data_IF_527631374548
#
_entry.id   IF_527631374548
#
_cell.length_a   1.000
_cell.length_b   1.000
_cell.length_c   1.000
_cell.angle_alpha   90.00
_cell.angle_beta   90.00
_cell.angle_gamma   90.00
#
_symmetry.space_group_name_H-M   'P 1'
#
loop_
_entity.id
_entity.type
_entity.pdbx_description
1 polymer ?
#
# COMPACT_ATOMS: atom_id res chain seq x y z
N UNK A 1 -17.51 14.24 23.36
CA UNK A 1 -17.28 13.62 22.18
C UNK A 1 -15.79 13.15 22.05
N UNK A 2 -15.27 11.59 20.92
CA UNK A 2 -13.65 12.22 21.37
C UNK A 2 -13.10 12.03 19.77
N UNK A 3 -11.85 13.06 19.95
CA UNK A 3 -11.59 13.06 18.82
C UNK A 3 -9.96 12.40 18.25
N UNK A 4 -9.85 11.62 17.81
CA UNK A 4 -9.02 10.97 17.46
C UNK A 4 -7.59 11.39 16.13
N UNK A 5 -6.47 10.94 16.19
CA UNK A 5 -5.42 11.27 15.28
C UNK A 5 -5.60 12.85 14.51
N UNK A 6 -5.80 14.17 15.63
CA UNK A 6 -5.72 15.14 14.90
C UNK A 6 -4.51 15.95 14.85
N UNK A 7 -4.10 16.27 13.97
CA UNK A 7 -3.25 17.13 13.57
C UNK A 7 -2.49 18.76 13.24
N UNK A 8 -1.73 18.93 13.48
CA UNK A 8 -1.36 20.19 13.92
C UNK A 8 -1.45 21.35 12.79
N UNK A 9 -1.96 20.96 11.87
CA UNK A 9 -2.35 21.65 10.10
C UNK A 9 -3.98 21.02 10.20
N UNK A 10 -4.43 20.40 10.94
CA UNK A 10 -6.19 20.43 10.72
C UNK A 10 -6.54 22.02 11.21
N UNK A 11 -7.52 21.99 10.19
CA UNK A 11 -8.30 23.45 10.16
C UNK A 11 -9.56 23.37 10.81
N UNK A 12 -10.51 22.15 10.77
CA UNK A 12 -11.46 21.67 11.24
C UNK A 12 -11.74 20.13 12.30
N UNK A 13 -12.77 20.52 12.98
CA UNK A 13 -12.79 19.54 14.03
C UNK A 13 -14.08 18.76 13.79
N UNK A 14 -13.97 16.95 13.39
CA UNK A 14 -14.89 16.71 13.46
C UNK A 14 -16.49 16.89 13.84
N UNK A 15 -17.19 17.31 13.40
CA UNK A 15 -18.59 17.47 13.68
C UNK A 15 -18.54 18.67 14.22
N UNK A 16 -17.71 19.34 14.66
CA UNK A 16 -18.03 20.68 14.52
C UNK A 16 -17.42 22.45 13.62
N UNK A 17 -17.22 21.61 12.53
CA UNK A 17 -16.32 23.12 12.02
C UNK A 17 -15.31 23.04 11.93
N UNK A 18 -15.14 24.52 11.50
CA UNK A 18 -13.76 25.05 11.36
C UNK A 18 -13.41 25.67 12.87
N UNK A 19 -12.51 24.95 14.02
CA UNK A 19 -12.51 24.84 15.27
C UNK A 19 -10.86 25.35 15.21
N UNK A 20 -10.17 25.42 14.57
CA UNK A 20 -8.13 26.00 14.21
C UNK A 20 -7.94 26.26 15.34
N UNK A 21 -8.30 27.14 16.20
CA UNK A 21 -7.77 27.88 17.77
C UNK A 21 -7.98 26.56 19.02
N UNK A 22 -8.93 25.60 18.77
CA UNK A 22 -9.11 24.58 19.30
C UNK A 22 -7.39 23.43 18.69
N UNK A 23 -6.78 23.73 17.54
CA UNK A 23 -6.10 22.93 17.63
C UNK A 23 -5.00 23.28 17.58
N UNK A 24 -4.70 24.78 17.70
CA UNK A 24 -3.27 25.42 17.59
C UNK A 24 -2.98 25.05 19.57
N UNK A 25 -4.27 25.46 20.35
CA UNK A 25 -4.10 25.20 21.81
C UNK A 25 -3.73 23.77 22.05
N UNK A 26 -4.40 22.38 21.32
CA UNK A 26 -3.93 21.33 21.64
C UNK A 26 -2.55 20.92 21.37
N UNK A 27 -1.35 21.60 20.24
CA UNK A 27 -0.49 21.67 20.03
C UNK A 27 0.68 22.63 20.49
N UNK A 28 0.09 23.37 21.58
CA UNK A 28 0.94 24.27 22.33
C UNK A 28 2.00 23.48 22.90
N UNK A 29 3.19 24.09 23.25
CA UNK A 29 4.94 22.86 23.35
C UNK A 29 4.47 22.40 25.25
N UNK A 30 3.72 23.46 25.72
CA UNK A 30 3.62 23.23 27.50
C UNK A 30 2.35 22.66 27.43
N UNK A 31 1.49 21.80 26.35
CA UNK A 31 0.24 21.27 26.49
C UNK A 31 0.54 19.80 27.01
N UNK A 32 0.05 19.19 27.99
CA UNK A 32 -0.04 17.81 29.13
C UNK A 32 -1.27 17.32 28.96
N UNK A 33 -1.58 15.71 28.81
CA UNK A 33 -2.66 15.24 28.40
C UNK A 33 -3.44 15.44 29.94
N UNK A 34 -4.55 16.30 30.13
CA UNK A 34 -5.65 16.04 31.06
C UNK A 34 -5.83 17.39 31.09
N UNK A 35 -4.64 18.17 30.31
CA UNK A 35 -5.33 20.04 30.45
C UNK A 35 -6.49 20.05 29.61
N UNK A 36 -7.27 21.34 29.83
CA UNK A 36 -8.66 21.38 29.75
C UNK A 36 -8.64 23.09 29.49
N UNK A 37 -9.53 23.05 28.42
CA UNK A 37 -9.66 24.67 28.38
C UNK A 37 -11.22 24.87 27.37
N UNK A 38 -11.67 26.17 27.97
CA UNK A 38 -13.10 26.34 27.38
C UNK A 38 -12.71 27.25 25.75
N UNK A 39 -13.50 27.28 25.02
CA UNK A 39 -13.42 28.26 23.70
C UNK A 39 -15.13 28.82 23.42
N UNK A 40 -14.89 29.48 22.89
CA UNK A 40 -16.22 30.34 22.37
C UNK A 40 -16.33 29.27 21.03
N UNK A 41 -17.57 28.80 20.95
CA UNK A 41 -18.24 27.94 19.80
C UNK A 41 -18.83 28.93 18.35
N UNK A 42 -19.85 29.89 19.03
CA UNK A 42 -21.25 30.70 18.61
C UNK A 42 -20.88 31.68 19.74
N UNK A 43 -22.21 32.96 19.28
CA UNK A 43 -22.13 33.49 20.26
C UNK A 43 -22.80 32.78 21.65
N UNK A 44 -23.59 32.08 21.50
CA UNK A 44 -24.08 31.56 22.66
C UNK A 44 -23.91 30.45 22.98
N UNK A 45 -22.81 29.93 22.53
CA UNK A 45 -22.18 28.48 22.94
C UNK A 45 -20.94 28.34 23.17
N UNK A 46 -20.47 27.26 23.75
CA UNK A 46 -18.99 27.11 24.62
C UNK A 46 -18.72 25.58 24.32
N UNK A 47 -17.25 25.88 24.27
CA UNK A 47 -16.68 24.22 24.05
C UNK A 47 -15.56 24.00 24.74
N UNK A 48 -15.78 22.88 25.90
CA UNK A 48 -15.02 22.34 26.75
C UNK A 48 -14.05 21.22 26.04
N UNK A 49 -12.78 21.62 25.79
CA UNK A 49 -11.75 20.47 25.32
C UNK A 49 -10.82 19.94 26.15
N UNK A 50 -10.57 19.10 26.20
CA UNK A 50 -9.65 18.37 27.09
C UNK A 50 -8.44 17.31 25.90
N UNK A 51 -7.44 17.82 26.59
CA UNK A 51 -5.80 16.44 25.71
C UNK A 51 -6.28 15.30 26.17
N UNK A 52 -6.75 14.14 26.06
CA UNK A 52 -6.78 13.04 26.62
C UNK A 52 -5.30 11.91 25.79
N UNK A 53 -4.97 12.21 24.76
CA UNK A 53 -3.90 11.81 24.65
C UNK A 53 -2.63 12.79 24.02
N UNK A 54 -1.59 12.20 23.80
CA UNK A 54 -0.08 12.64 23.12
C UNK A 54 0.58 11.73 22.22
N UNK A 55 0.64 12.19 20.91
CA UNK A 55 1.25 10.93 20.85
C UNK A 55 2.75 11.84 19.63
N UNK A 56 3.85 11.27 19.81
CA UNK A 56 5.15 11.78 19.36
C UNK A 56 5.37 11.78 18.06
N UNK A 57 5.82 12.44 17.43
CA UNK A 57 6.43 11.93 16.05
C UNK A 57 7.04 10.65 15.73
N UNK A 58 7.05 9.67 14.94
CA UNK A 58 8.05 8.77 14.92
C UNK A 58 7.03 7.06 14.52
N UNK A 59 7.54 6.33 14.93
CA UNK A 59 7.37 4.72 14.84
C UNK A 59 6.43 4.34 16.01
N UNK A 60 5.10 3.87 15.26
CA UNK A 60 3.54 3.96 15.94
C UNK A 60 3.93 2.82 16.62
N UNK A 61 3.57 2.21 17.97
CA UNK A 61 3.99 1.07 18.80
C UNK A 61 3.38 0.21 18.19
N UNK A 62 3.61 -1.77 18.16
CA UNK A 62 3.22 -2.26 17.81
C UNK A 62 1.37 -2.67 18.53
N UNK A 63 1.07 -2.13 19.60
CA UNK A 63 -0.02 -2.04 19.53
C UNK A 63 -0.97 -1.55 19.24
N UNK A 64 -0.70 -0.37 18.65
CA UNK A 64 -0.97 0.63 18.10
C UNK A 64 -1.79 0.14 16.58
N UNK A 65 -0.42 -0.04 15.83
CA UNK A 65 -0.73 -0.41 14.74
C UNK A 65 -1.34 -2.04 14.36
N UNK A 66 -1.42 -2.73 15.60
CA UNK A 66 -2.29 -4.29 15.75
C UNK A 66 -2.82 -4.82 14.55
N UNK A 67 -4.36 -3.87 14.96
CA UNK A 67 -5.19 -4.05 13.78
C UNK A 67 -4.41 -4.23 12.16
N UNK A 68 -4.33 -3.29 12.24
CA UNK A 68 -3.26 -3.37 10.29
C UNK A 68 -2.90 -3.64 9.58
N UNK A 69 -1.40 -4.60 10.95
CA UNK A 69 0.06 -5.34 10.52
C UNK A 69 -1.01 -6.57 11.01
N UNK A 70 -1.49 -6.94 11.81
CA UNK A 70 -1.61 -8.66 11.98
C UNK A 70 -2.39 -9.68 11.15
N UNK A 71 -2.72 -9.09 10.23
CA UNK A 71 -3.73 -9.58 8.91
C UNK A 71 -2.75 -9.49 7.70
N UNK A 72 -1.69 -8.89 7.72
CA UNK A 72 -0.72 -9.14 6.71
C UNK A 72 0.65 -10.21 7.14
N UNK A 73 0.81 -9.64 8.45
CA UNK A 73 1.82 -10.80 9.08
C UNK A 73 1.45 -12.43 9.35
N UNK A 74 0.09 -12.31 9.01
CA UNK A 74 -1.21 -13.93 9.44
C UNK A 74 -0.86 -14.47 7.74
N UNK A 75 -1.21 -13.26 6.84
CA UNK A 75 -0.85 -13.70 5.31
C UNK A 75 0.95 -14.48 5.05
N UNK A 76 1.84 -13.74 5.28
CA UNK A 76 3.06 -14.23 5.21
C UNK A 76 3.09 -15.24 6.03
N UNK A 77 2.66 -15.36 7.32
CA UNK A 77 3.05 -16.60 7.65
C UNK A 77 2.12 -18.04 7.34
N UNK A 78 1.02 -17.98 6.77
CA UNK A 78 0.51 -18.67 6.16
C UNK A 78 1.08 -19.29 4.39
N UNK A 79 1.22 -17.94 3.79
CA UNK A 79 2.30 -18.29 2.58
C UNK A 79 3.30 -19.46 2.31
N UNK A 80 4.74 -18.82 3.89
CA UNK A 80 5.37 -19.30 4.14
C UNK A 80 5.10 -20.94 4.73
N UNK A 81 4.21 -21.18 5.44
CA UNK A 81 3.49 -22.38 5.90
C UNK A 81 3.00 -23.61 4.45
N UNK A 82 2.17 -22.83 3.77
CA UNK A 82 2.08 -23.38 2.24
C UNK A 82 2.62 -24.04 1.81
N UNK A 83 4.42 -23.05 1.39
CA UNK A 83 5.22 -23.51 0.52
C UNK A 83 5.92 -24.78 1.02
N UNK A 84 6.24 -24.81 2.70
CA UNK A 84 7.01 -25.29 3.52
C UNK A 84 5.80 -27.21 3.35
N UNK A 85 4.60 -27.40 2.94
CA UNK A 85 3.86 -28.41 2.66
C UNK A 85 4.01 -28.95 1.37
N UNK A 86 4.13 -28.00 0.61
CA UNK A 86 4.50 -28.37 -1.06
C UNK A 86 5.33 -29.73 -0.91
N UNK A 87 4.68 -30.75 -0.93
CA UNK A 87 6.12 -32.04 -1.39
C UNK A 87 6.33 -31.72 -3.14
N UNK A 88 7.30 -32.84 -3.17
CA UNK A 88 7.90 -32.91 -4.54
C UNK A 88 6.99 -33.17 -5.29
N UNK A 89 6.92 -32.43 -6.45
CA UNK A 89 5.96 -33.02 -7.82
C UNK A 89 6.26 -32.67 -8.77
N UNK A 90 6.29 -33.56 -10.13
CA UNK A 90 6.64 -33.13 -11.49
C UNK A 90 5.02 -32.96 -11.73
N UNK A 91 4.31 -32.46 -11.96
CA UNK A 91 2.91 -31.83 -12.55
C UNK A 91 2.08 -30.88 -11.37
N UNK A 92 1.33 -30.21 -12.27
CA UNK A 92 -0.01 -29.88 -11.58
C UNK A 92 -0.76 -30.47 -10.88
N UNK A 93 -1.00 -31.59 -11.72
CA UNK A 93 -2.04 -32.06 -10.43
C UNK A 93 -1.82 -32.84 -9.64
N UNK A 94 -0.70 -33.39 -9.55
CA UNK A 94 -0.30 -33.43 -8.00
C UNK A 94 -0.06 -32.88 -7.05
N UNK A 95 0.05 -31.55 -7.37
CA UNK A 95 0.20 -30.41 -6.06
C UNK A 95 -1.66 -29.86 -6.08
N UNK A 96 -1.94 -29.81 -7.33
CA UNK A 96 -3.95 -29.57 -6.52
C UNK A 96 -4.46 -30.21 -6.20
N UNK A 97 -4.30 -31.91 -6.21
CA UNK A 97 -4.82 -33.13 -5.23
C UNK A 97 -4.44 -33.12 -4.01
N UNK A 98 -2.76 -32.46 -3.61
CA UNK A 98 -2.35 -32.59 -2.40
C UNK A 98 -2.86 -31.55 -1.38
N UNK A 99 -3.56 -30.25 -2.00
CA UNK A 99 -4.53 -29.35 -1.59
C UNK A 99 -6.12 -29.28 -1.79
N UNK A 100 -6.61 -30.19 -2.41
CA UNK A 100 -7.85 -30.35 -2.90
C UNK A 100 -8.43 -29.61 -3.97
N UNK A 101 -7.66 -28.70 -4.96
CA UNK A 101 -7.85 -27.81 -6.03
C UNK A 101 -7.89 -28.11 -7.42
N UNK A 102 -8.28 -27.53 -7.94
CA UNK A 102 -7.85 -27.98 -9.45
C UNK A 102 -7.67 -26.95 -10.69
N UNK A 103 -6.60 -27.52 -11.05
CA UNK A 103 -5.88 -26.18 -11.80
C UNK A 103 -6.83 -25.61 -13.23
N UNK A 104 -6.46 -24.48 -13.27
CA UNK A 104 -7.31 -23.84 -14.14
C UNK A 104 -6.38 -23.18 -15.23
N UNK A 105 -6.77 -22.61 -16.43
CA UNK A 105 -5.82 -22.06 -17.48
C UNK A 105 -6.01 -20.48 -17.47
N UNK A 106 -5.48 -20.03 -17.47
CA UNK A 106 -4.98 -18.22 -17.48
C UNK A 106 -4.81 -17.88 -19.19
N UNK A 107 -5.63 -17.64 -19.63
CA UNK A 107 -5.41 -17.23 -20.81
C UNK A 107 -4.96 -15.61 -21.13
N UNK A 108 -4.50 -15.19 -22.25
CA UNK A 108 -4.28 -13.74 -22.72
C UNK A 108 -3.28 -12.85 -21.20
N UNK A 109 -2.56 -13.26 -20.76
CA UNK A 109 -2.13 -12.53 -19.49
C UNK A 109 -1.02 -11.84 -20.70
N UNK A 110 -0.89 -10.40 -19.92
CA UNK A 110 -0.31 -9.30 -20.31
C UNK A 110 1.01 -8.79 -19.45
N UNK A 111 2.15 -8.65 -19.15
CA UNK A 111 3.05 -8.49 -18.31
C UNK A 111 2.92 -7.11 -17.41
N UNK A 112 2.07 -6.21 -18.00
CA UNK A 112 2.07 -4.93 -17.83
C UNK A 112 0.84 -5.09 -16.96
N UNK A 113 -0.09 -5.76 -16.90
CA UNK A 113 -1.43 -5.48 -16.56
C UNK A 113 -0.96 -6.93 -15.12
N UNK A 114 -0.07 -7.63 -15.09
CA UNK A 114 0.04 -8.27 -13.65
C UNK A 114 -0.90 -8.94 -13.10
N UNK A 115 -2.52 -8.94 -14.10
CA UNK A 115 -3.86 -9.70 -13.42
C UNK A 115 -3.77 -11.06 -14.13
N UNK A 116 -4.09 -11.78 -12.94
CA UNK A 116 -4.11 -13.13 -12.97
C UNK A 116 -5.75 -14.01 -12.91
N UNK A 117 -5.94 -13.99 -14.26
CA UNK A 117 -7.48 -14.77 -14.40
C UNK A 117 -7.74 -15.36 -12.90
N UNK A 118 -8.98 -15.37 -12.69
CA UNK A 118 -9.83 -16.06 -11.03
C UNK A 118 -8.61 -15.57 -9.81
N UNK A 119 -7.92 -14.91 -9.66
CA UNK A 119 -6.59 -13.72 -8.98
C UNK A 119 -7.26 -12.82 -8.73
N UNK A 120 -6.31 -11.79 -8.43
CA UNK A 120 -5.60 -10.57 -8.07
C UNK A 120 -4.83 -10.08 -8.53
N UNK A 121 -4.13 -8.90 -8.54
CA UNK A 121 -3.08 -8.62 -8.77
C UNK A 121 -2.03 -9.55 -8.69
N UNK A 122 -0.75 -10.09 -9.03
CA UNK A 122 -0.34 -11.21 -8.83
C UNK A 122 1.14 -10.96 -9.94
N UNK A 123 2.05 -9.68 -9.92
CA UNK A 123 3.14 -9.62 -10.54
C UNK A 123 4.11 -10.67 -10.18
N UNK A 124 4.52 -11.04 -8.91
CA UNK A 124 5.10 -12.23 -9.04
C UNK A 124 4.90 -13.60 -9.68
N UNK A 125 3.64 -14.04 -9.92
CA UNK A 125 3.07 -14.90 -10.66
C UNK A 125 3.52 -14.91 -12.05
N UNK A 126 2.79 -13.56 -12.65
CA UNK A 126 2.97 -13.39 -13.83
C UNK A 126 4.27 -13.59 -14.30
N UNK A 127 5.37 -12.46 -13.87
CA UNK A 127 6.74 -12.66 -13.97
C UNK A 127 7.35 -13.52 -14.35
N UNK A 128 6.92 -15.07 -13.31
CA UNK A 128 7.79 -15.93 -13.00
C UNK A 128 7.33 -16.73 -14.44
N UNK A 129 5.89 -17.07 -14.56
CA UNK A 129 4.85 -17.19 -15.90
C UNK A 129 5.45 -17.17 -17.59
N UNK A 130 6.35 -15.89 -17.20
CA UNK A 130 6.86 -15.11 -18.57
C UNK A 130 8.44 -15.58 -18.87
N UNK A 131 8.97 -15.42 -17.28
CA UNK A 131 10.40 -16.20 -17.84
C UNK A 131 10.72 -17.70 -18.28
N UNK A 132 9.58 -18.47 -17.71
CA UNK A 132 9.44 -19.90 -18.19
C UNK A 132 9.47 -20.55 -19.65
N UNK A 133 10.25 -21.32 -20.15
CA UNK A 133 10.16 -22.07 -20.95
C UNK A 133 8.62 -22.59 -21.52
N UNK A 134 8.12 -22.73 -22.31
CA UNK A 134 6.60 -23.65 -22.88
C UNK A 134 7.12 -25.51 -22.40
N UNK A 135 6.18 -25.35 -21.37
CA UNK A 135 6.07 -27.09 -21.06
C UNK A 135 6.70 -26.92 -19.81
N UNK A 136 7.53 -26.08 -18.75
CA UNK A 136 8.10 -26.07 -17.67
C UNK A 136 7.28 -25.30 -16.42
N UNK A 137 7.76 -26.02 -15.41
CA UNK A 137 6.41 -25.95 -14.64
C UNK A 137 7.35 -25.21 -13.26
N UNK A 138 7.18 -24.38 -12.63
CA UNK A 138 7.92 -23.13 -11.56
C UNK A 138 7.58 -23.89 -10.27
N UNK A 139 8.61 -23.57 -9.64
CA UNK A 139 8.65 -23.46 -8.13
C UNK A 139 7.22 -23.23 -7.64
N UNK A 140 6.98 -23.38 -6.39
CA UNK A 140 5.84 -22.43 -5.43
C UNK A 140 5.71 -21.20 -5.14
N UNK A 141 5.47 -20.50 -5.92
CA UNK A 141 5.40 -18.83 -5.82
C UNK A 141 5.02 -18.15 -4.75
N UNK A 142 5.08 -17.87 -3.98
CA UNK A 142 4.39 -16.67 -2.57
C UNK A 142 3.77 -15.32 -3.40
N UNK A 143 2.80 -15.45 -3.99
CA UNK A 143 1.70 -14.18 -4.32
C UNK A 143 1.39 -12.75 -3.47
N UNK A 144 0.50 -12.21 -3.75
CA UNK A 144 -0.43 -11.06 -3.01
C UNK A 144 -1.25 -12.06 -2.36
N UNK A 145 -1.91 -12.47 -3.04
CA UNK A 145 -3.09 -13.49 -2.06
C UNK A 145 -3.26 -14.76 -2.12
N UNK A 146 -1.85 -15.13 -2.51
CA UNK A 146 -1.88 -17.10 -2.05
C UNK A 146 -0.59 -17.59 -2.70
N UNK A 147 -0.19 -18.88 -2.57
CA UNK A 147 0.74 -19.32 -3.10
C UNK A 147 0.22 -20.20 -4.42
N UNK A 148 1.28 -19.78 -5.43
CA UNK A 148 0.96 -20.42 -6.98
C UNK A 148 1.96 -21.51 -7.53
N UNK A 149 1.36 -22.42 -8.24
CA UNK A 149 2.59 -23.28 -9.03
C UNK A 149 1.74 -23.27 -10.86
N UNK A 150 2.59 -22.60 -11.01
CA UNK A 150 1.88 -22.46 -12.70
C UNK A 150 3.39 -23.18 -13.64
N UNK A 151 2.58 -23.40 -14.79
CA UNK A 151 2.39 -24.22 -16.02
C UNK A 151 3.14 -23.38 -17.14
N UNK A 152 3.13 -22.71 -17.39
CA UNK A 152 4.19 -22.05 -19.09
C UNK A 152 3.30 -23.15 -20.28
N UNK A 153 2.12 -22.82 -20.55
CA UNK A 153 1.82 -23.80 -21.78
C UNK A 153 2.24 -22.90 -22.85
N UNK A 154 2.26 -21.94 -23.47
CA UNK A 154 2.25 -21.36 -24.82
C UNK A 154 2.59 -20.02 -24.27
N UNK A 155 3.83 -19.14 -25.19
CA UNK A 155 4.65 -17.90 -25.05
C UNK A 155 4.80 -17.47 -26.48
N UNK A 156 3.70 -16.20 -26.59
CA UNK A 156 3.68 -15.79 -28.04
C UNK A 156 4.85 -15.09 -28.28
N UNK A 157 5.58 -14.36 -28.56
CA UNK A 157 6.53 -13.56 -28.94
C UNK A 157 5.46 -12.07 -29.64
N UNK A 158 6.35 -11.39 -28.76
CA UNK A 158 5.44 -9.86 -29.72
C UNK A 158 6.11 -10.25 -30.79
N UNK A 159 5.32 -9.62 -32.02
CA UNK A 159 5.46 -8.83 -33.46
C UNK A 159 6.69 -8.46 -33.52
N UNK A 160 7.72 -8.31 -34.21
CA UNK A 160 8.58 -6.85 -34.69
C UNK A 160 7.81 -5.85 -35.21
N UNK A 161 8.21 -4.59 -34.81
CA UNK A 161 7.44 -3.55 -36.21
C UNK A 161 8.34 -3.02 -36.78
N UNK A 162 7.61 -2.42 -38.40
CA UNK A 162 8.81 -1.83 -38.58
C UNK A 162 9.61 -0.97 -38.47
N UNK A 163 9.06 0.15 -37.04
CA UNK A 163 9.90 1.33 -36.53
C UNK A 163 8.64 1.15 -35.14
N UNK A 164 10.04 1.99 -34.27
CA UNK A 164 9.64 1.83 -32.55
C UNK A 164 9.67 3.04 -32.69
N UNK A 165 9.70 4.20 -33.44
CA UNK A 165 9.93 5.54 -33.16
C UNK A 165 8.90 6.12 -32.50
N UNK A 166 7.30 5.66 -32.43
CA UNK A 166 6.60 6.39 -32.04
C UNK A 166 6.49 5.90 -30.54
N UNK A 167 6.43 4.56 -30.16
CA UNK A 167 6.84 4.07 -28.89
C UNK A 167 8.07 4.90 -28.28
N UNK A 168 9.28 4.68 -28.65
CA UNK A 168 10.01 5.90 -27.78
C UNK A 168 9.96 7.17 -27.64
N UNK A 169 9.37 7.86 -28.59
CA UNK A 169 8.95 8.53 -28.17
C UNK A 169 7.62 9.26 -27.11
N UNK A 170 6.70 8.52 -27.23
CA UNK A 170 5.56 8.19 -25.87
C UNK A 170 6.09 7.65 -24.74
N UNK A 171 7.26 7.05 -24.79
CA UNK A 171 7.97 6.79 -23.75
C UNK A 171 9.28 7.63 -22.83
N UNK A 172 9.57 8.78 -23.76
CA UNK A 172 10.40 9.96 -23.29
C UNK A 172 9.31 10.73 -23.00
N UNK A 173 8.39 11.20 -23.25
CA UNK A 173 7.30 12.11 -22.97
C UNK A 173 6.59 11.56 -21.47
N UNK A 174 6.05 10.32 -21.28
CA UNK A 174 5.78 9.69 -20.20
C UNK A 174 7.13 10.15 -19.20
N UNK A 175 8.50 9.41 -19.25
CA UNK A 175 9.82 9.90 -18.39
C UNK A 175 9.87 11.07 -17.83
N UNK A 176 9.42 12.62 -19.17
CA UNK A 176 9.52 13.38 -18.68
C UNK A 176 9.00 14.44 -17.68
N UNK A 177 7.42 13.52 -17.80
CA UNK A 177 6.27 14.19 -16.90
C UNK A 177 6.49 13.19 -15.85
N UNK A 178 6.93 12.24 -15.51
CA UNK A 178 6.99 11.35 -14.47
C UNK A 178 8.45 12.03 -13.28
N UNK A 179 8.71 12.67 -14.16
CA UNK A 179 10.38 13.24 -13.50
C UNK A 179 9.83 14.32 -12.97
N UNK A 180 8.74 15.58 -13.75
CA UNK A 180 8.58 16.85 -13.64
C UNK A 180 7.86 16.89 -12.47
N UNK A 181 6.82 15.53 -11.98
CA UNK A 181 5.76 15.19 -10.78
C UNK A 181 6.63 14.91 -9.97
N UNK A 182 7.74 13.90 -10.41
CA UNK A 182 8.64 13.20 -8.48
C UNK A 182 9.56 14.10 -8.28
N UNK A 183 9.94 15.53 -8.43
CA UNK A 183 11.15 16.37 -8.44
C UNK A 183 10.88 16.63 -7.22
N UNK A 184 9.58 17.14 -6.38
CA UNK A 184 9.09 17.70 -5.72
C UNK A 184 9.43 16.68 -4.10
N UNK A 185 8.71 15.03 -4.75
CA UNK A 185 8.96 13.95 -3.46
C UNK A 185 10.40 13.35 -3.53
N UNK A 186 11.16 13.85 -4.78
CA UNK A 186 12.49 13.50 -4.30
C UNK A 186 13.39 14.23 -3.27
N UNK A 187 13.19 15.84 -3.74
CA UNK A 187 13.45 16.82 -2.98
C UNK A 187 13.68 16.32 -1.60
N UNK A 188 12.14 16.50 -0.78
CA UNK A 188 11.81 15.91 0.30
C UNK A 188 11.96 14.76 0.72
N UNK A 189 12.86 13.58 -0.21
CA UNK A 189 13.10 12.17 0.51
C UNK A 189 15.12 12.87 0.63
N UNK A 190 15.50 14.27 -0.20
CA UNK A 190 17.04 13.91 0.12
C UNK A 190 17.57 15.63 1.11
N UNK A 191 15.96 16.33 1.50
CA UNK A 191 16.67 17.38 2.25
C UNK A 191 15.44 17.18 3.34
N UNK A 192 16.23 17.61 4.38
CA UNK A 192 14.58 17.59 6.02
C UNK A 192 14.45 18.93 5.81
N UNK A 193 13.20 18.95 5.51
CA UNK A 193 11.97 19.62 5.62
C UNK A 193 11.16 20.00 7.21
N UNK A 194 11.25 21.43 7.40
CA UNK A 194 10.97 21.92 8.52
C UNK A 194 9.79 22.71 7.61
N UNK A 195 8.44 22.23 8.79
CA UNK A 195 7.02 23.16 8.25
C UNK A 195 6.36 23.63 9.27
N UNK A 196 7.18 24.93 9.56
CA UNK A 196 6.21 25.93 10.56
C UNK A 196 5.34 26.79 9.92
N UNK A 197 4.20 26.37 8.94
CA UNK A 197 3.09 26.98 8.61
C UNK A 197 2.18 27.11 9.66
N UNK A 198 2.17 26.47 10.59
CA UNK A 198 1.69 26.24 12.15
C UNK A 198 1.54 26.87 13.25
N UNK A 199 2.88 28.17 12.80
CA UNK A 199 2.96 29.17 13.51
C UNK A 199 2.46 30.15 13.06
N UNK A 200 1.71 30.24 11.79
CA UNK A 200 1.10 31.28 11.18
C UNK A 200 -0.33 31.09 10.28
N UNK A 201 -0.91 29.96 10.92
CA UNK A 201 -1.89 29.53 10.42
C UNK A 201 -2.97 28.74 11.43
#
# INVERSE_FOLDING_TARGET
REVNDLKILDESFPGLGKQRQVVQWAFEEDRKVSDVKRFSYNTDSFLIVQVISSKNEGLASATDVAAAVTPLVLNEKKKAYIVDQIEEYSTLEEVANQFGQTPSTAKAMNRFAAMLAGASKEPKVIGAAFSMTSGALSEPIAGNTGVYVVKATTTTPATALPSYAGYKSSLLNNAKQSAQQELTAALKKTYTIVDNRHLFY
#
